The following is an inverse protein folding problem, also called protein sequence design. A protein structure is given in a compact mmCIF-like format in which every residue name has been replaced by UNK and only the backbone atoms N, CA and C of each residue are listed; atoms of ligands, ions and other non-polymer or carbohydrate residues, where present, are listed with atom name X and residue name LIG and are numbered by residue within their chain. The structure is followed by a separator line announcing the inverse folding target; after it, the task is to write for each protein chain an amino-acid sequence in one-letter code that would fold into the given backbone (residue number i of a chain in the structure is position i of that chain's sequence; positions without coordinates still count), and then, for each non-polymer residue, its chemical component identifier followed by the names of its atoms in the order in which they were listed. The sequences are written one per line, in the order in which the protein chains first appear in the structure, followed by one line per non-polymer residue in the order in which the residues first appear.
data_IF_419992729594
#
_entry.id   IF_419992729594
#
_cell.length_a   1.000
_cell.length_b   1.000
_cell.length_c   1.000
_cell.angle_alpha   90.00
_cell.angle_beta   90.00
_cell.angle_gamma   90.00
#
_symmetry.space_group_name_H-M   'P 1'
#
loop_
_entity.id
_entity.type
_entity.pdbx_description
1 polymer ?
#
# COMPACT_ATOMS: atom_id res chain seq x y z
N UNK A 1 9.45 4.63 -74.42
CA UNK A 1 9.84 3.46 -72.97
C UNK A 1 9.54 4.41 -72.02
N UNK A 2 8.72 3.50 -71.07
CA UNK A 2 8.63 4.95 -69.76
C UNK A 2 9.56 4.13 -68.70
N UNK A 3 10.32 4.75 -67.94
CA UNK A 3 11.15 5.22 -66.61
C UNK A 3 10.28 6.04 -65.32
N UNK A 4 9.71 4.86 -64.77
CA UNK A 4 9.11 5.98 -63.38
C UNK A 4 10.51 6.07 -62.32
N UNK A 5 10.52 6.87 -60.99
CA UNK A 5 11.16 7.20 -60.83
C UNK A 5 10.14 6.37 -58.81
N UNK A 6 11.39 5.76 -58.41
CA UNK A 6 10.76 4.90 -57.10
C UNK A 6 10.80 5.77 -56.29
N UNK A 7 9.52 6.30 -55.55
CA UNK A 7 9.22 7.03 -54.46
C UNK A 7 9.49 6.23 -53.30
N UNK A 8 10.49 6.31 -52.38
CA UNK A 8 10.43 5.90 -51.00
C UNK A 8 9.83 6.11 -50.16
N UNK A 9 8.74 5.65 -49.74
CA UNK A 9 8.25 5.97 -48.65
C UNK A 9 8.51 5.52 -47.72
N UNK A 10 9.04 6.11 -46.73
CA UNK A 10 9.64 5.96 -45.57
C UNK A 10 8.37 5.61 -44.33
N UNK A 11 8.14 4.69 -44.28
CA UNK A 11 6.82 4.72 -42.80
C UNK A 11 7.45 4.21 -41.58
N UNK A 12 7.55 5.25 -40.93
CA UNK A 12 7.82 6.20 -39.62
C UNK A 12 6.89 4.96 -38.65
N UNK A 13 7.52 3.87 -38.21
CA UNK A 13 6.68 2.93 -37.34
C UNK A 13 7.04 3.95 -36.01
N UNK A 14 5.78 4.83 -35.57
CA UNK A 14 5.59 4.84 -34.26
C UNK A 14 5.25 3.78 -33.40
N UNK A 15 6.84 3.33 -32.86
CA UNK A 15 6.20 2.29 -31.58
C UNK A 15 5.96 2.95 -30.46
N UNK A 16 4.19 2.94 -30.16
CA UNK A 16 3.84 3.64 -29.26
C UNK A 16 4.05 2.29 -27.97
N UNK A 17 5.10 2.99 -27.17
CA UNK A 17 5.21 2.29 -26.07
C UNK A 17 4.23 1.97 -25.12
N UNK A 18 3.83 1.20 -25.07
CA UNK A 18 2.84 0.16 -24.22
C UNK A 18 2.46 0.89 -23.12
N UNK A 19 1.45 1.53 -22.54
CA UNK A 19 1.44 2.51 -21.20
C UNK A 19 1.90 1.26 -20.49
N UNK A 20 2.88 1.59 -19.67
CA UNK A 20 3.04 0.72 -18.11
C UNK A 20 1.51 0.40 -17.23
N UNK A 21 0.71 -0.70 -17.83
CA UNK A 21 -0.38 -1.29 -17.03
C UNK A 21 -0.64 -0.33 -15.48
N UNK A 22 -2.06 0.14 -15.18
CA UNK A 22 -2.51 0.84 -14.29
C UNK A 22 -2.29 -0.51 -13.35
N UNK A 23 -1.87 -0.19 -12.11
CA UNK A 23 -1.98 -1.17 -10.90
C UNK A 23 -3.06 -1.97 -10.74
N UNK A 24 -3.30 -3.12 -10.68
CA UNK A 24 -4.38 -3.76 -10.40
C UNK A 24 -4.90 -3.05 -8.94
N UNK A 25 -5.42 -2.61 -8.13
CA UNK A 25 -5.68 -2.33 -7.23
C UNK A 25 -6.81 -3.16 -6.30
N UNK A 26 -6.61 -4.01 -5.34
CA UNK A 26 -7.14 -4.97 -4.89
C UNK A 26 -7.49 -4.00 -3.30
N UNK A 27 -9.03 -4.45 -2.75
CA UNK A 27 -9.22 -3.70 -1.73
C UNK A 27 -9.98 -4.79 -1.53
N UNK A 28 -9.26 -5.69 -0.01
CA UNK A 28 -9.39 -6.96 0.82
C UNK A 28 -10.92 -6.93 1.34
N UNK A 29 -11.04 -7.91 1.10
CA UNK A 29 -12.36 -8.25 2.03
C UNK A 29 -11.57 -8.63 3.56
N UNK A 30 -12.50 -8.58 4.94
CA UNK A 30 -11.65 -8.88 6.32
C UNK A 30 -11.64 -10.19 6.26
N UNK A 31 -12.29 -11.24 5.81
CA UNK A 31 -11.69 -12.59 5.82
C UNK A 31 -10.18 -12.97 5.54
N UNK A 32 -9.63 -12.42 4.01
CA UNK A 32 -8.84 -12.29 3.32
C UNK A 32 -7.99 -11.88 4.15
N UNK A 33 -8.28 -10.82 4.35
CA UNK A 33 -7.34 -9.53 5.08
C UNK A 33 -6.78 -10.08 6.47
N UNK A 34 -7.85 -10.33 7.11
CA UNK A 34 -7.45 -11.31 8.95
C UNK A 34 -6.32 -12.42 8.15
N UNK A 35 -6.26 -13.28 7.20
CA UNK A 35 -5.57 -14.09 6.66
C UNK A 35 -3.84 -13.39 6.81
N UNK A 36 -4.20 -12.29 5.69
CA UNK A 36 -2.62 -11.91 5.02
C UNK A 36 -2.19 -10.70 5.95
N UNK A 37 -2.78 -9.95 7.14
CA UNK A 37 -2.07 -9.47 7.94
C UNK A 37 -1.50 -9.77 9.28
N UNK A 38 -1.87 -11.35 9.12
CA UNK A 38 -1.00 -12.58 9.93
C UNK A 38 0.08 -13.36 9.29
N UNK A 39 0.56 -13.23 7.85
CA UNK A 39 1.33 -13.57 7.16
C UNK A 39 2.93 -13.21 7.91
N UNK A 40 3.42 -14.13 8.54
CA UNK A 40 4.97 -14.22 9.26
C UNK A 40 5.73 -12.75 8.52
N UNK A 41 6.06 -11.96 8.96
CA UNK A 41 7.05 -10.98 8.28
C UNK A 41 7.75 -11.31 9.49
N UNK A 42 9.13 -9.66 8.92
CA UNK A 42 10.04 -9.56 10.21
C UNK A 42 9.38 -8.30 11.06
N UNK A 43 8.65 -7.71 11.41
CA UNK A 43 7.86 -7.31 12.34
C UNK A 43 7.63 -8.11 13.54
N UNK A 44 6.88 -9.52 13.22
CA UNK A 44 6.27 -10.49 14.61
C UNK A 44 7.43 -10.86 15.00
N UNK A 45 9.10 -10.71 14.61
CA UNK A 45 10.11 -10.94 14.81
C UNK A 45 10.66 -9.54 15.96
N UNK A 46 10.74 -9.14 15.69
CA UNK A 46 10.61 -7.82 16.23
C UNK A 46 9.72 -7.30 17.23
N UNK A 47 8.95 -7.48 17.52
CA UNK A 47 7.74 -7.11 18.53
C UNK A 47 8.55 -7.22 19.70
N UNK A 48 8.46 -6.24 20.89
CA UNK A 48 8.36 -6.90 22.24
C UNK A 48 7.50 -7.02 22.69
N UNK A 49 6.65 -7.94 23.86
CA UNK A 49 5.93 -8.04 24.75
C UNK A 49 5.64 -6.67 25.14
N UNK A 50 6.05 -5.53 25.60
CA UNK A 50 5.66 -4.32 25.42
C UNK A 50 5.26 -3.34 24.17
N UNK A 51 6.05 -3.78 23.11
CA UNK A 51 5.35 -3.07 21.88
C UNK A 51 4.17 -3.68 21.83
N UNK A 52 3.57 -5.00 21.87
CA UNK A 52 2.20 -5.77 21.91
C UNK A 52 1.24 -4.78 23.11
N UNK A 53 1.68 -4.91 24.50
CA UNK A 53 1.01 -4.55 25.36
C UNK A 53 0.27 -2.87 25.22
N UNK A 54 1.38 -2.00 24.32
CA UNK A 54 0.76 -0.57 24.15
C UNK A 54 -0.13 -0.77 22.69
N UNK A 55 -0.23 -1.42 22.03
CA UNK A 55 -1.23 -1.55 20.94
C UNK A 55 -2.35 -2.37 21.06
N UNK A 56 -2.46 -3.53 22.14
CA UNK A 56 -3.55 -4.11 22.79
C UNK A 56 -4.24 -3.44 23.54
N UNK A 57 -3.34 -2.35 24.70
CA UNK A 57 -3.75 -1.52 25.92
C UNK A 57 -4.09 -2.33 26.98
N UNK A 58 -3.45 -3.29 27.04
CA UNK A 58 -3.61 -4.26 28.29
C UNK A 58 -1.95 -4.77 28.64
N UNK A 59 -2.02 -4.93 30.27
CA UNK A 59 -0.28 -5.26 30.64
C UNK A 59 -0.44 -6.29 30.05
N UNK A 60 1.17 -7.14 29.84
CA UNK A 60 1.33 -8.12 29.25
C UNK A 60 2.47 -8.83 29.95
N UNK A 61 2.77 -10.04 30.11
CA UNK A 61 3.84 -11.01 30.85
C UNK A 61 5.13 -11.03 29.83
N UNK A 62 6.53 -10.57 30.14
CA UNK A 62 7.45 -10.89 29.72
C UNK A 62 7.58 -12.28 29.67
N UNK A 63 7.20 -12.91 30.92
CA UNK A 63 7.56 -14.59 30.56
C UNK A 63 7.10 -15.25 29.17
N UNK A 64 5.95 -14.66 28.77
CA UNK A 64 4.84 -15.73 27.79
C UNK A 64 4.50 -15.13 26.86
N UNK A 65 6.04 -14.86 25.88
CA UNK A 65 6.21 -14.18 24.80
C UNK A 65 4.79 -14.77 23.90
N UNK A 66 5.34 -16.21 23.57
CA UNK A 66 4.50 -16.96 22.55
C UNK A 66 2.67 -16.80 22.97
N UNK A 67 2.02 -16.47 24.06
CA UNK A 67 1.50 -16.48 24.26
C UNK A 67 0.73 -15.10 24.30
N UNK A 68 1.50 -14.21 24.34
CA UNK A 68 1.32 -12.64 24.09
C UNK A 68 1.20 -12.14 22.90
N UNK A 69 2.23 -13.04 21.90
CA UNK A 69 1.74 -13.04 20.07
C UNK A 69 0.72 -13.25 19.84
N UNK A 70 0.05 -14.62 19.85
CA UNK A 70 -1.14 -15.23 19.97
C UNK A 70 -2.12 -13.95 20.15
N UNK A 71 -2.02 -13.49 21.57
CA UNK A 71 -3.65 -12.61 21.91
C UNK A 71 -2.98 -11.14 20.70
N UNK A 72 -2.16 -10.86 20.24
CA UNK A 72 -1.77 -9.89 19.40
C UNK A 72 -2.40 -10.10 18.26
N UNK A 73 -2.04 -11.04 18.06
CA UNK A 73 -2.40 -11.76 16.23
C UNK A 73 -4.17 -11.59 16.09
N UNK A 74 -4.41 -12.40 17.49
CA UNK A 74 -6.02 -12.09 17.37
C UNK A 74 -6.44 -11.15 17.32
N UNK A 75 -6.12 -9.98 18.32
CA UNK A 75 -6.28 -8.10 18.24
C UNK A 75 -6.02 -7.75 17.31
N UNK A 76 -4.98 -8.17 16.03
CA UNK A 76 -4.74 -7.56 14.58
C UNK A 76 -6.11 -7.77 13.75
N UNK A 77 -6.36 -9.11 13.51
CA UNK A 77 -7.56 -10.07 13.51
C UNK A 77 -9.03 -9.35 13.79
N UNK A 78 -9.04 -9.10 14.86
CA UNK A 78 -10.65 -8.33 15.30
C UNK A 78 -10.81 -7.20 14.93
N UNK A 79 -9.57 -6.07 14.17
CA UNK A 79 -9.47 -4.79 14.07
C UNK A 79 -9.61 -4.95 12.51
N UNK A 80 -9.28 -6.09 11.96
CA UNK A 80 -9.66 -6.00 10.34
C UNK A 80 -11.00 -5.46 10.19
N UNK A 81 -11.77 -4.74 8.95
CA UNK A 81 -12.91 -4.23 8.49
C UNK A 81 -13.29 -4.74 7.06
N UNK A 82 -14.07 -5.12 6.33
CA UNK A 82 -14.96 -4.86 5.35
C UNK A 82 -15.16 -3.30 4.77
N UNK A 83 -15.08 -3.31 3.65
CA UNK A 83 -14.84 -2.20 2.61
C UNK A 83 -16.03 -2.22 2.64
N UNK A 84 -16.92 -0.71 2.85
CA UNK A 84 -18.37 -1.10 2.47
C UNK A 84 -18.51 -0.06 0.87
N UNK A 85 -19.30 -0.46 -0.13
CA UNK A 85 -19.44 0.24 -1.86
C UNK A 85 -18.91 1.27 -1.49
N UNK A 86 -19.25 2.66 -0.51
CA UNK A 86 -19.12 3.79 -0.56
C UNK A 86 -18.21 4.09 -0.02
N UNK A 87 -17.36 3.78 0.55
CA UNK A 87 -15.81 3.90 0.87
C UNK A 87 -15.11 3.39 -0.37
N UNK A 88 -15.09 1.62 -1.01
CA UNK A 88 -14.69 1.73 -2.52
C UNK A 88 -14.85 3.25 -3.47
N UNK A 89 -16.21 3.79 -3.45
CA UNK A 89 -16.16 4.85 -4.65
C UNK A 89 -15.74 5.79 -4.04
N UNK A 90 -15.51 6.05 -2.84
CA UNK A 90 -14.37 7.08 -2.24
C UNK A 90 -13.00 7.37 -2.36
N UNK A 91 -12.44 5.87 -2.43
CA UNK A 91 -11.42 5.68 -2.13
C UNK A 91 -10.74 5.77 -3.37
N UNK A 92 -11.11 5.34 -4.24
CA UNK A 92 -10.77 4.86 -5.62
C UNK A 92 -10.10 5.98 -6.37
N UNK A 93 -11.00 7.08 -6.32
CA UNK A 93 -10.45 8.27 -7.24
C UNK A 93 -9.25 8.55 -6.74
N UNK A 94 -8.74 8.75 -5.27
CA UNK A 94 -7.66 9.19 -4.12
C UNK A 94 -6.72 8.14 -4.80
N UNK A 95 -6.61 6.68 -4.91
CA UNK A 95 -5.73 5.98 -5.22
C UNK A 95 -5.28 6.14 -6.52
N UNK A 96 -6.62 6.48 -7.42
CA UNK A 96 -5.92 6.56 -9.36
C UNK A 96 -5.08 7.77 -9.32
N UNK A 97 -4.86 8.90 -8.35
CA UNK A 97 -4.16 10.23 -8.60
C UNK A 97 -2.92 10.12 -8.01
N UNK A 98 -3.02 9.07 -6.59
CA UNK A 98 -1.75 8.69 -6.28
C UNK A 98 -0.90 8.10 -7.32
N UNK A 99 -1.70 7.02 -7.86
CA UNK A 99 -0.82 6.13 -9.44
C UNK A 99 -0.69 7.01 -10.29
N UNK A 100 -1.32 7.61 -11.05
CA UNK A 100 -0.73 8.87 -11.63
C UNK A 100 0.08 9.65 -11.40
N UNK A 101 0.17 9.84 -10.16
CA UNK A 101 1.63 10.91 -9.61
C UNK A 101 2.98 9.89 -9.32
N UNK A 102 2.70 8.49 -9.05
CA UNK A 102 3.85 7.63 -8.80
C UNK A 102 4.39 7.20 -10.68
N UNK A 103 3.14 7.03 -11.07
CA UNK A 103 3.53 6.45 -13.00
C UNK A 103 4.82 7.96 -13.07
N UNK A 104 4.22 8.89 -13.04
CA UNK A 104 4.95 10.49 -13.35
C UNK A 104 6.16 10.34 -12.73
N UNK A 105 6.65 10.54 -11.84
CA UNK A 105 7.76 10.44 -11.11
C UNK A 105 8.16 9.76 -11.13
N UNK A 106 8.46 8.22 -10.97
CA UNK A 106 9.12 7.41 -10.45
C UNK A 106 7.94 6.09 -10.79
N UNK A 107 7.80 5.43 -12.37
CA UNK A 107 6.96 4.86 -12.45
C UNK A 107 7.29 3.08 -11.83
N UNK A 108 8.91 2.69 -11.73
CA UNK A 108 9.54 1.76 -10.66
C UNK A 108 8.92 1.62 -9.28
N UNK A 109 8.27 2.68 -8.86
CA UNK A 109 7.64 2.67 -7.33
C UNK A 109 6.24 1.69 -7.34
N UNK A 110 5.63 1.01 -8.55
CA UNK A 110 4.96 0.83 -8.63
C UNK A 110 4.54 -0.78 -8.65
N UNK A 111 4.18 -1.09 -7.52
CA UNK A 111 3.76 -2.17 -7.88
C UNK A 111 2.98 -3.05 -8.84
N UNK A 112 2.75 -4.67 -9.47
CA UNK A 112 1.96 -5.04 -10.48
C UNK A 112 0.81 -5.04 -9.20
N UNK A 113 0.39 -5.41 -7.96
CA UNK A 113 -0.41 -5.46 -7.54
C UNK A 113 -0.57 -4.50 -6.20
N UNK A 114 -1.75 -3.78 -6.56
CA UNK A 114 -1.43 -2.72 -4.93
C UNK A 114 -2.71 -3.05 -4.06
N UNK A 115 -1.98 -3.42 -2.84
CA UNK A 115 -3.21 -4.29 -2.35
C UNK A 115 -3.56 -3.19 -0.88
N UNK A 116 -4.74 -3.00 -0.37
CA UNK A 116 -5.43 -2.57 0.62
C UNK A 116 -6.05 -3.27 1.11
N UNK A 117 -5.97 -3.13 3.14
CA UNK A 117 -6.35 -3.66 4.04
C UNK A 117 -7.05 -2.70 4.76
N UNK A 118 -8.37 -2.40 5.14
CA UNK A 118 -8.94 -1.44 6.35
C UNK A 118 -9.56 -2.18 7.53
N UNK A 119 -8.84 -1.53 8.35
CA UNK A 119 -8.75 -1.99 9.56
C UNK A 119 -9.94 -0.82 10.73
N UNK A 120 -9.85 -0.74 11.99
CA UNK A 120 -10.17 0.05 12.89
C UNK A 120 -9.33 1.16 13.03
N UNK A 121 -7.99 1.11 12.79
CA UNK A 121 -6.91 2.11 13.33
C UNK A 121 -6.46 1.67 14.84
N UNK A 122 -6.52 0.72 15.72
CA UNK A 122 -6.30 0.46 17.24
C UNK A 122 -5.21 -0.13 16.98
N UNK A 123 -4.95 -0.32 16.42
CA UNK A 123 -3.16 -0.99 15.95
C UNK A 123 -2.06 -0.49 15.91
N UNK A 124 -2.47 1.03 15.62
CA UNK A 124 -1.42 2.19 15.14
C UNK A 124 -1.71 3.09 15.36
N UNK A 125 -2.65 3.44 15.95
CA UNK A 125 -3.36 5.32 16.50
C UNK A 125 -3.83 5.92 15.61
N UNK A 126 -4.52 4.94 14.34
CA UNK A 126 -5.20 5.28 13.82
C UNK A 126 -4.51 6.11 12.45
N UNK A 127 -2.67 5.78 12.49
CA UNK A 127 -2.22 5.80 11.17
C UNK A 127 -2.23 4.87 10.24
N UNK A 128 -1.91 5.36 8.60
CA UNK A 128 -1.07 4.20 7.99
C UNK A 128 -0.38 4.01 8.37
N UNK A 129 -0.29 2.36 7.76
CA UNK A 129 1.09 1.69 7.74
C UNK A 129 1.31 0.40 6.74
N UNK A 130 2.08 -0.15 6.91
CA UNK A 130 2.53 -1.19 6.06
C UNK A 130 2.61 -2.42 6.51
N UNK A 131 2.16 -3.70 6.14
CA UNK A 131 2.15 -5.61 6.63
C UNK A 131 2.83 -6.20 5.17
N UNK A 132 4.21 -6.58 5.46
CA UNK A 132 4.43 -7.03 3.91
C UNK A 132 4.34 -6.33 2.59
N UNK A 133 3.74 -6.89 1.71
CA UNK A 133 3.02 -5.70 0.37
C UNK A 133 1.77 -4.84 0.65
N UNK A 134 0.91 -4.83 2.12
CA UNK A 134 -0.23 -4.51 1.82
C UNK A 134 0.06 -2.59 2.52
N UNK A 135 -1.02 -2.13 2.18
CA UNK A 135 -0.74 -0.65 2.52
C UNK A 135 -2.27 -0.86 3.86
N UNK A 136 -2.55 -0.43 4.88
CA UNK A 136 -3.38 -0.63 6.12
C UNK A 136 -3.95 1.11 5.75
N UNK A 137 -5.25 0.75 5.93
CA UNK A 137 -6.09 2.20 6.36
C UNK A 137 -6.95 1.80 7.17
N UNK A 138 -6.98 3.12 8.29
CA UNK A 138 -7.67 2.83 9.29
C UNK A 138 -9.00 3.55 8.77
N UNK A 139 -10.21 2.95 9.67
CA UNK A 139 -11.26 3.54 9.96
C UNK A 139 -10.82 5.30 9.81
N UNK A 140 -10.13 5.77 10.12
CA UNK A 140 -10.18 7.39 10.53
C UNK A 140 -9.73 7.91 9.02
N UNK A 141 -8.63 7.26 8.65
CA UNK A 141 -7.86 7.53 7.26
C UNK A 141 -9.01 7.47 6.28
N UNK A 142 -10.13 6.95 5.92
CA UNK A 142 -10.93 6.65 5.25
C UNK A 142 -12.07 7.77 5.99
N UNK A 143 -12.47 8.27 7.36
CA UNK A 143 -13.02 9.69 7.33
C UNK A 143 -12.52 10.98 6.91
N UNK A 144 -11.18 10.71 7.17
CA UNK A 144 -10.26 12.03 6.66
C UNK A 144 -10.61 12.35 5.57
N UNK A 145 -10.57 11.34 4.63
CA UNK A 145 -11.52 11.52 3.33
C UNK A 145 -12.23 12.28 2.65
N UNK A 146 -13.63 11.52 3.74
CA UNK A 146 -14.68 12.28 3.66
C UNK A 146 -14.65 13.51 3.91
N UNK A 147 -13.92 13.70 4.80
CA UNK A 147 -13.85 15.45 5.48
C UNK A 147 -13.19 16.20 4.29
N UNK A 148 -12.67 15.59 3.14
CA UNK A 148 -12.15 16.33 1.90
C UNK A 148 -10.91 16.48 2.29
N UNK A 149 -9.96 15.67 3.30
CA UNK A 149 -8.58 15.39 2.89
C UNK A 149 -7.54 14.74 2.21
N UNK A 150 -8.03 14.96 0.73
CA UNK A 150 -7.91 14.19 -0.37
C UNK A 150 -6.60 14.11 -0.84
N UNK A 151 -5.97 15.41 -0.68
CA UNK A 151 -4.27 14.80 -0.91
C UNK A 151 -3.29 14.80 0.32
N UNK A 152 -3.89 14.87 1.33
CA UNK A 152 -3.41 14.28 2.68
C UNK A 152 -2.97 12.41 2.23
N UNK A 153 -4.70 12.23 1.74
CA UNK A 153 -5.10 10.85 1.56
C UNK A 153 -3.72 10.16 0.41
N UNK A 154 -3.76 10.88 -0.32
CA UNK A 154 -2.69 10.80 -1.62
C UNK A 154 -1.43 10.61 -1.33
N UNK A 155 -0.93 11.76 -0.48
CA UNK A 155 0.10 11.66 -0.07
C UNK A 155 0.41 10.17 0.84
N UNK A 156 -0.22 10.29 1.88
CA UNK A 156 -0.20 8.85 2.96
C UNK A 156 0.68 7.56 2.23
N UNK A 157 -0.68 7.26 1.02
CA UNK A 157 -0.74 6.23 0.10
C UNK A 157 0.53 6.01 -0.60
N UNK A 158 1.43 7.84 -1.22
CA UNK A 158 2.33 7.59 -1.80
C UNK A 158 3.66 6.97 -0.72
N UNK A 159 3.37 7.87 0.08
CA UNK A 159 4.54 7.63 1.56
C UNK A 159 5.07 5.76 2.06
N UNK A 160 3.58 5.44 1.79
CA UNK A 160 3.57 3.90 2.37
C UNK A 160 4.02 2.75 0.93
N UNK A 161 4.00 2.97 0.01
CA UNK A 161 4.03 2.81 -1.31
C UNK A 161 5.63 2.92 -1.49
N UNK A 162 6.33 3.81 -1.08
CA UNK A 162 8.07 4.22 -0.94
C UNK A 162 8.31 3.25 0.20
N UNK A 163 7.75 2.45 1.37
CA UNK A 163 8.05 2.13 2.21
C UNK A 163 8.15 0.64 1.97
N UNK A 164 6.97 -0.10 1.00
CA UNK A 164 7.44 -1.32 0.33
C UNK A 164 8.25 -1.47 -0.46
N UNK A 165 8.20 -0.46 -1.37
CA UNK A 165 9.39 -0.46 -2.38
C UNK A 165 10.59 -0.75 -1.69
N UNK A 166 11.10 0.26 -0.85
CA UNK A 166 12.06 0.25 -0.45
C UNK A 166 12.64 -0.50 0.85
N UNK A 167 11.54 -1.35 0.56
CA UNK A 167 11.85 -2.96 1.61
C UNK A 167 12.52 -4.02 0.73
N UNK A 168 11.64 -3.97 0.02
CA UNK A 168 12.60 -4.43 -1.63
C UNK A 168 13.59 -4.30 -2.17
N UNK A 169 14.14 -3.03 -2.00
CA UNK A 169 15.59 -2.41 -2.75
C UNK A 169 16.07 -1.41 -1.54
N UNK A 170 16.84 -2.40 -0.47
CA UNK A 170 17.61 -1.39 0.48
C UNK A 170 18.54 -0.47 -0.33
N UNK A 171 19.36 -1.01 -1.09
CA UNK A 171 19.84 0.21 -1.37
C UNK A 171 19.28 1.15 -2.20
N UNK A 172 17.93 1.35 -2.86
CA UNK A 172 17.67 2.79 -3.14
C UNK A 172 17.17 4.10 -1.80
N UNK A 173 17.60 3.38 -0.60
CA UNK A 173 17.57 4.48 0.09
C UNK A 173 17.95 5.64 0.49
N UNK A 174 19.28 5.80 -0.17
CA UNK A 174 19.85 6.94 -0.05
C UNK A 174 19.86 8.09 -1.42
N UNK A 175 19.06 7.28 -2.30
CA UNK A 175 19.05 7.91 -3.53
C UNK A 175 17.55 8.87 -3.26
N UNK A 176 16.55 8.27 -2.57
CA UNK A 176 15.39 8.42 -2.14
C UNK A 176 14.93 9.45 -1.25
N UNK A 177 16.50 9.57 -0.07
CA UNK A 177 15.95 10.35 1.17
C UNK A 177 16.29 11.65 0.58
N UNK A 178 17.51 11.57 -0.60
CA UNK A 178 17.96 13.53 -1.52
C UNK A 178 16.85 13.78 -1.91
N UNK A 179 15.49 13.25 -2.59
CA UNK A 179 14.81 13.37 -2.83
C UNK A 179 14.02 14.00 -2.67
N UNK A 180 12.94 13.74 -1.35
CA UNK A 180 12.07 13.71 -0.22
C UNK A 180 12.23 14.64 -0.01
#
# INVERSE_FOLDING_TARGET
MKFIPALWLAAALIVRAAEPAQPKVVLMDAETAAKEILTPDPFFDRLTTLDMSLRIGVELEPARRDEDMDLFKEFLRENVRNWTPAEKELVMPALKDAAGKIKTVYPKLMPAEWSFIKTTGREEGGATYTRGRHIILSQSTIGNLEEGKFQQFVRETIHETVHIYLRAHPEQKPALYKAI
#
